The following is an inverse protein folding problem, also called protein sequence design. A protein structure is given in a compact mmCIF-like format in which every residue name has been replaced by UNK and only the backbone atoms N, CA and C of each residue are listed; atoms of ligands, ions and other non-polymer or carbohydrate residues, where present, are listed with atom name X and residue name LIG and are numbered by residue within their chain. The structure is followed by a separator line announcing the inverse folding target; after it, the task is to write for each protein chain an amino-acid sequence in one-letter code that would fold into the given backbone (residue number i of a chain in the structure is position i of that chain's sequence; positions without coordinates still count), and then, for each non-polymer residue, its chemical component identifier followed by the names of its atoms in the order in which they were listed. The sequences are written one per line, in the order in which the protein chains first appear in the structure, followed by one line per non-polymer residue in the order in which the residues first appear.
data_IF_163264685420
#
_entry.id   IF_163264685420
#
_cell.length_a   1.000
_cell.length_b   1.000
_cell.length_c   1.000
_cell.angle_alpha   90.00
_cell.angle_beta   90.00
_cell.angle_gamma   90.00
#
_symmetry.space_group_name_H-M   'P 1'
#
loop_
_entity.id
_entity.type
_entity.pdbx_description
1 polymer ?
#
# COMPACT_ATOMS: atom_id res chain seq x y z
N UNK A 1 -5.72 8.60 -11.12
CA UNK A 1 -4.72 8.10 -10.38
C UNK A 1 -5.26 8.47 -8.97
N UNK A 2 -4.96 9.85 -9.18
CA UNK A 2 -5.33 10.86 -8.01
C UNK A 2 -6.58 10.67 -7.24
N UNK A 3 -7.67 10.24 -8.42
CA UNK A 3 -9.11 9.99 -8.08
C UNK A 3 -9.16 8.61 -6.93
N UNK A 4 -8.67 8.09 -7.42
CA UNK A 4 -8.57 6.16 -6.74
C UNK A 4 -7.66 6.37 -5.55
N UNK A 5 -6.75 7.02 -4.89
CA UNK A 5 -6.36 7.16 -3.62
C UNK A 5 -7.15 7.84 -2.73
N UNK A 6 -7.35 9.07 -3.30
CA UNK A 6 -8.91 9.65 -2.43
C UNK A 6 -10.37 9.17 -2.42
N UNK A 7 -10.81 8.23 -3.40
CA UNK A 7 -11.50 7.46 -2.97
C UNK A 7 -11.47 6.32 -2.12
N UNK A 8 -10.11 5.95 -1.65
CA UNK A 8 -9.76 4.74 -0.81
C UNK A 8 -9.96 5.20 0.20
N UNK A 9 -8.79 6.74 0.60
CA UNK A 9 -9.07 7.94 1.74
C UNK A 9 -10.60 8.18 2.48
N UNK A 10 -11.37 8.23 1.27
CA UNK A 10 -12.55 8.72 1.91
C UNK A 10 -13.23 7.43 2.35
N UNK A 11 -13.34 6.44 1.73
CA UNK A 11 -13.69 5.21 2.31
C UNK A 11 -13.47 4.49 3.63
N UNK A 12 -12.03 5.00 4.13
CA UNK A 12 -11.31 4.78 5.38
C UNK A 12 -11.81 6.04 6.38
N UNK A 13 -11.89 6.80 6.21
CA UNK A 13 -12.51 8.13 6.88
C UNK A 13 -13.68 7.87 7.51
N UNK A 14 -14.57 7.17 6.47
CA UNK A 14 -16.06 7.12 6.66
C UNK A 14 -16.20 6.14 7.36
N UNK A 15 -15.53 5.27 7.51
CA UNK A 15 -15.15 4.06 8.14
C UNK A 15 -14.45 4.15 9.59
N UNK A 16 -13.62 4.69 9.69
CA UNK A 16 -12.84 5.79 10.79
C UNK A 16 -14.40 6.46 11.24
N UNK A 17 -14.49 7.48 10.68
CA UNK A 17 -15.60 8.47 11.61
C UNK A 17 -17.05 7.82 12.21
N UNK A 18 -17.25 6.50 11.68
CA UNK A 18 -18.59 6.12 11.73
C UNK A 18 -18.03 5.29 13.52
N UNK A 19 -16.84 5.12 13.63
CA UNK A 19 -16.53 4.10 15.35
C UNK A 19 -16.90 2.53 14.86
N UNK A 20 -17.11 2.44 13.39
CA UNK A 20 -17.53 0.70 13.11
C UNK A 20 -16.72 0.53 11.57
N UNK A 21 -15.71 0.16 11.53
CA UNK A 21 -15.18 -0.36 10.44
C UNK A 21 -16.53 -1.53 9.95
N UNK A 22 -16.76 -1.08 9.35
CA UNK A 22 -18.08 -1.61 8.76
C UNK A 22 -17.52 -2.64 7.21
N UNK A 23 -17.07 -4.04 7.94
CA UNK A 23 -16.54 -4.95 6.58
C UNK A 23 -17.66 -4.73 5.66
N UNK A 24 -19.25 -5.13 5.69
CA UNK A 24 -19.79 -5.21 4.26
C UNK A 24 -19.68 -4.13 3.50
N UNK A 25 -19.54 -2.95 3.81
CA UNK A 25 -19.32 -2.36 2.73
C UNK A 25 -17.49 -1.56 2.22
N UNK A 26 -16.97 -2.39 2.66
CA UNK A 26 -15.27 -2.89 2.12
C UNK A 26 -15.63 -4.19 0.80
N UNK A 27 -16.33 -4.89 1.83
CA UNK A 27 -16.73 -6.36 1.12
C UNK A 27 -17.62 -5.73 -0.12
N UNK A 28 -18.42 -5.05 -0.44
CA UNK A 28 -18.97 -4.67 -1.17
C UNK A 28 -18.03 -4.13 -2.57
N UNK A 29 -16.65 -3.47 -2.39
CA UNK A 29 -15.84 -2.90 -2.55
C UNK A 29 -14.58 -4.00 -3.07
N UNK A 30 -15.02 -5.55 -2.89
CA UNK A 30 -13.57 -6.96 -3.48
C UNK A 30 -13.49 -7.07 -4.46
N UNK A 31 -14.71 -6.55 -5.54
CA UNK A 31 -14.16 -6.17 -6.94
C UNK A 31 -12.90 -5.28 -7.34
N UNK A 32 -13.14 -3.94 -6.30
CA UNK A 32 -12.30 -3.22 -6.41
C UNK A 32 -10.84 -3.57 -5.50
N UNK A 33 -10.81 -4.65 -4.98
CA UNK A 33 -9.84 -4.94 -4.30
C UNK A 33 -8.97 -5.58 -5.28
N UNK A 34 -9.59 -6.97 -5.79
CA UNK A 34 -8.97 -7.24 -6.92
C UNK A 34 -8.53 -6.65 -7.93
N UNK A 35 -9.07 -5.56 -8.22
CA UNK A 35 -8.64 -4.43 -9.28
C UNK A 35 -7.31 -3.77 -8.83
N UNK A 36 -7.30 -3.75 -7.42
CA UNK A 36 -6.57 -2.88 -7.16
C UNK A 36 -5.00 -4.08 -7.07
N UNK A 37 -5.27 -4.95 -6.46
CA UNK A 37 -4.60 -5.68 -6.66
C UNK A 37 -3.59 -6.22 -8.31
N UNK A 38 -4.48 -6.07 -9.07
CA UNK A 38 -4.21 -5.92 -10.10
C UNK A 38 -3.42 -4.82 -10.63
N UNK A 39 -3.79 -3.76 -10.44
CA UNK A 39 -3.02 -2.40 -10.70
C UNK A 39 -1.77 -2.63 -9.77
N UNK A 40 -1.31 -3.11 -8.51
CA UNK A 40 -0.51 -3.16 -8.17
C UNK A 40 0.91 -4.22 -8.54
N UNK A 41 0.09 -5.32 -8.85
CA UNK A 41 1.14 -5.72 -10.13
C UNK A 41 1.77 -5.21 -11.33
N UNK A 42 1.24 -4.15 -11.99
CA UNK A 42 0.71 -3.21 -12.57
C UNK A 42 2.35 -1.92 -12.74
N UNK A 43 1.76 -1.87 -11.19
CA UNK A 43 2.61 -0.22 -10.52
C UNK A 43 3.73 -1.24 -10.07
N UNK A 44 4.43 -2.22 -9.33
CA UNK A 44 5.52 -2.69 -8.88
C UNK A 44 6.48 -3.09 -10.04
N UNK A 45 5.83 -3.41 -11.40
CA UNK A 45 6.35 -3.88 -12.37
C UNK A 45 7.03 -2.56 -13.12
N UNK A 46 6.19 -1.77 -13.60
CA UNK A 46 6.79 -0.51 -13.82
C UNK A 46 7.73 0.26 -12.93
N UNK A 47 7.67 -0.13 -11.48
CA UNK A 47 8.58 0.29 -10.42
C UNK A 47 10.06 -0.37 -10.74
N UNK A 48 9.69 -1.60 -11.28
CA UNK A 48 11.02 -2.68 -11.42
C UNK A 48 12.11 -2.28 -12.11
N UNK A 49 11.29 -1.63 -13.52
CA UNK A 49 11.31 -1.34 -15.00
C UNK A 49 12.07 -0.23 -14.61
N UNK A 50 11.63 1.27 -13.51
CA UNK A 50 11.99 2.38 -13.59
C UNK A 50 13.47 2.00 -13.18
N UNK A 51 13.72 1.41 -11.90
CA UNK A 51 14.54 1.05 -10.46
C UNK A 51 15.93 0.52 -11.56
N UNK A 52 15.31 -0.72 -12.30
CA UNK A 52 16.23 -1.25 -12.86
C UNK A 52 15.70 -3.18 -12.04
N UNK A 53 16.02 -3.82 -13.19
CA UNK A 53 15.90 -5.63 -12.18
C UNK A 53 16.89 -5.58 -11.35
N UNK A 54 17.90 -5.40 -10.79
CA UNK A 54 18.96 -5.55 -9.72
C UNK A 54 18.88 -5.02 -9.04
N UNK A 55 17.97 -4.21 -8.47
CA UNK A 55 17.51 -3.39 -7.28
C UNK A 55 16.78 -4.07 -6.22
N UNK A 56 17.60 -5.12 -5.61
CA UNK A 56 17.49 -5.86 -4.45
C UNK A 56 16.25 -5.02 -3.42
N UNK A 57 16.35 -4.23 -2.96
CA UNK A 57 15.71 -3.40 -1.87
C UNK A 57 14.12 -2.70 -2.70
N UNK A 58 14.06 -2.68 -3.85
CA UNK A 58 12.44 -2.45 -4.55
C UNK A 58 11.81 -3.84 -4.78
N UNK A 59 12.54 -4.81 -5.19
CA UNK A 59 12.12 -6.19 -5.38
C UNK A 59 11.75 -6.70 -4.03
N UNK A 60 12.39 -6.50 -3.21
CA UNK A 60 12.01 -6.54 -1.88
C UNK A 60 10.44 -6.36 -1.22
N UNK A 61 10.78 -5.18 -1.50
CA UNK A 61 9.30 -4.24 -1.21
C UNK A 61 8.08 -4.92 -1.60
N UNK A 62 8.33 -4.98 -3.07
CA UNK A 62 7.20 -5.42 -4.35
C UNK A 62 7.26 -6.55 -3.96
N UNK A 63 8.00 -7.53 -3.39
CA UNK A 63 7.42 -9.08 -3.02
C UNK A 63 6.86 -9.03 -1.77
N UNK A 64 7.08 -8.36 -0.74
CA UNK A 64 6.22 -8.06 0.50
C UNK A 64 4.97 -7.55 0.31
N UNK A 65 4.93 -6.51 -0.44
CA UNK A 65 3.57 -5.93 -0.26
C UNK A 65 2.66 -6.73 -1.36
N UNK A 66 3.27 -7.68 -2.36
CA UNK A 66 2.48 -8.79 -2.96
C UNK A 66 2.04 -9.52 -2.41
N UNK A 67 2.53 -10.26 -1.75
CA UNK A 67 2.27 -11.18 -0.59
C UNK A 67 0.99 -10.67 0.35
N UNK A 68 0.91 -9.45 1.10
CA UNK A 68 0.49 -8.90 1.88
C UNK A 68 -0.50 -8.90 1.23
N UNK A 69 -1.16 -8.40 0.20
CA UNK A 69 -2.25 -8.26 -0.92
C UNK A 69 -2.95 -9.41 -1.18
N UNK A 70 -1.88 -10.38 -1.38
CA UNK A 70 -2.46 -11.48 -1.87
C UNK A 70 -3.62 -12.34 -0.92
N UNK A 71 -2.71 -12.16 0.54
CA UNK A 71 -3.35 -13.01 1.55
C UNK A 71 -4.68 -12.05 1.88
N UNK A 72 -4.45 -10.96 1.66
CA UNK A 72 -5.87 -10.05 2.23
C UNK A 72 -7.10 -10.51 1.19
N UNK A 73 -6.46 -10.89 0.07
CA UNK A 73 -7.45 -10.85 -1.31
C UNK A 73 -7.72 -12.10 -0.97
N UNK A 74 -6.88 -13.00 -0.60
CA UNK A 74 -8.00 -15.05 -0.11
C UNK A 74 -8.40 -15.08 1.25
N UNK A 75 -8.53 -14.00 2.03
CA UNK A 75 -9.29 -13.91 3.60
C UNK A 75 -10.20 -13.37 3.23
N UNK A 76 -10.72 -12.14 2.16
CA UNK A 76 -11.37 -12.08 1.65
C UNK A 76 -12.90 -12.48 1.13
N UNK A 77 -11.64 -13.18 -0.05
CA UNK A 77 -12.55 -14.14 -1.09
C UNK A 77 -12.51 -15.52 -0.15
N UNK A 78 -12.50 -16.10 0.74
CA UNK A 78 -12.68 -17.52 1.58
C UNK A 78 -12.30 -17.42 3.07
N UNK A 79 -13.21 -16.50 3.74
CA UNK A 79 -12.86 -15.92 4.75
C UNK A 79 -13.24 -16.75 5.92
N UNK A 80 -12.28 -18.08 6.30
CA UNK A 80 -11.69 -19.02 7.25
C UNK A 80 -10.59 -18.85 8.20
N UNK A 81 -10.63 -19.88 9.58
CA UNK A 81 -9.64 -19.71 10.30
C UNK A 81 -8.44 -20.10 9.52
N UNK A 82 -8.23 -20.96 8.58
CA UNK A 82 -6.84 -21.09 7.77
C UNK A 82 -6.47 -19.97 6.70
N UNK A 83 -7.48 -18.87 6.27
CA UNK A 83 -6.86 -18.05 5.07
C UNK A 83 -6.89 -16.68 6.38
N UNK A 84 -7.52 -16.81 7.50
CA UNK A 84 -6.87 -15.60 8.32
C UNK A 84 -5.76 -16.23 9.16
N UNK A 85 -5.01 -17.08 9.25
CA UNK A 85 -4.54 -17.68 9.88
C UNK A 85 -3.18 -17.24 8.78
N UNK A 86 -2.90 -17.69 7.66
CA UNK A 86 -1.84 -17.41 7.10
C UNK A 86 -1.50 -15.44 6.93
N UNK A 87 -3.10 -14.67 6.80
CA UNK A 87 -2.81 -13.66 6.31
C UNK A 87 -1.87 -13.01 7.63
N UNK A 88 -1.90 -13.86 8.94
CA UNK A 88 -1.68 -13.45 10.41
C UNK A 88 0.20 -14.09 10.16
N UNK A 89 0.33 -14.65 9.79
CA UNK A 89 1.44 -15.34 9.57
C UNK A 89 2.30 -14.48 8.97
N UNK A 90 1.68 -13.80 7.54
CA UNK A 90 2.88 -13.00 6.57
C UNK A 90 2.72 -11.40 7.25
N UNK A 91 1.91 -11.03 7.88
CA UNK A 91 2.01 -9.74 8.48
C UNK A 91 3.09 -9.70 10.33
N UNK A 92 3.10 -10.98 10.44
CA UNK A 92 4.26 -11.42 11.50
C UNK A 92 5.72 -11.27 10.56
N UNK A 93 5.91 -11.41 9.21
CA UNK A 93 6.91 -11.49 8.69
C UNK A 93 7.27 -10.10 8.42
N UNK A 94 6.20 -9.50 7.67
CA UNK A 94 5.88 -8.32 7.19
C UNK A 94 5.02 -7.47 7.45
N UNK A 95 5.25 -6.50 8.52
CA UNK A 95 4.15 -5.48 8.87
C UNK A 95 3.94 -4.36 7.17
N UNK A 96 2.78 -3.88 6.80
CA UNK A 96 2.47 -3.24 5.73
C UNK A 96 3.18 -1.63 5.89
N UNK A 97 3.42 -1.23 7.17
CA UNK A 97 3.63 0.20 7.83
C UNK A 97 5.35 -0.39 7.81
N UNK A 98 6.07 -1.13 8.13
CA UNK A 98 7.34 -1.43 7.56
C UNK A 98 7.78 -1.37 6.14
N UNK A 99 7.16 -1.98 5.11
CA UNK A 99 7.15 -1.55 4.05
C UNK A 99 6.81 -0.22 3.27
N UNK A 100 6.08 1.11 4.03
CA UNK A 100 6.16 2.25 3.72
C UNK A 100 7.17 2.89 4.31
N UNK A 101 7.78 2.62 5.46
CA UNK A 101 9.19 2.81 6.27
C UNK A 101 10.31 2.44 5.20
N UNK A 102 10.80 1.35 4.48
CA UNK A 102 11.42 0.95 3.98
C UNK A 102 11.42 1.73 2.36
N UNK A 103 10.27 2.09 2.00
CA UNK A 103 9.73 2.77 0.67
C UNK A 103 10.18 4.53 0.75
N UNK A 104 10.09 5.14 2.08
CA UNK A 104 10.59 6.25 2.26
C UNK A 104 11.43 6.49 2.24
N UNK A 105 12.71 5.44 2.95
CA UNK A 105 13.96 5.43 3.13
C UNK A 105 14.65 5.31 1.86
N UNK A 106 13.57 5.08 0.98
CA UNK A 106 14.87 4.61 -0.80
C UNK A 106 14.22 6.15 -1.45
N UNK A 107 13.30 6.77 -1.36
CA UNK A 107 13.22 7.63 -1.79
C UNK A 107 13.90 9.37 -0.97
N UNK A 108 13.93 9.13 -0.15
CA UNK A 108 15.49 10.05 0.54
C UNK A 108 16.65 9.50 0.04
N UNK A 109 16.91 9.05 -0.56
CA UNK A 109 17.99 8.87 -1.21
C UNK A 109 17.71 9.61 -2.89
N UNK A 110 18.59 10.43 -2.86
CA UNK A 110 18.46 10.89 -4.71
C UNK A 110 18.46 9.84 -5.57
N UNK A 111 19.59 8.83 -5.36
CA UNK A 111 20.25 7.92 -6.37
C UNK A 111 19.22 6.24 -6.43
N UNK A 112 18.43 6.22 -5.50
CA UNK A 112 17.15 5.52 -5.43
C UNK A 112 15.80 5.93 -5.97
N UNK A 113 15.50 7.04 -5.86
CA UNK A 113 14.31 7.83 -5.97
C UNK A 113 14.18 7.61 -7.17
N UNK A 114 13.46 7.48 -7.84
CA UNK A 114 12.80 7.30 -9.36
C UNK A 114 11.87 8.64 -9.60
N UNK A 115 11.35 9.30 -9.19
CA UNK A 115 11.43 10.34 -9.44
C UNK A 115 12.25 11.61 -9.44
N UNK A 116 13.59 11.13 -9.38
CA UNK A 116 14.86 12.08 -9.63
C UNK A 116 15.61 11.47 -10.97
N UNK A 117 15.77 10.20 -10.45
CA UNK A 117 16.69 9.03 -11.34
C UNK A 117 16.06 8.80 -12.47
N UNK A 118 14.16 8.79 -12.72
CA UNK A 118 13.99 7.94 -13.85
C UNK A 118 14.78 8.84 -15.11
N UNK A 119 15.10 7.73 -16.45
CA UNK A 119 15.33 8.00 -17.53
C UNK A 119 14.05 7.67 -18.42
N UNK A 120 12.62 7.17 -18.19
CA UNK A 120 11.68 6.69 -18.67
C UNK A 120 10.84 7.11 -19.12
N UNK A 121 9.68 6.94 -20.07
CA UNK A 121 8.43 8.02 -20.63
C UNK A 121 7.70 7.78 -19.05
N UNK A 122 7.88 7.00 -18.43
CA UNK A 122 6.74 6.61 -17.30
C UNK A 122 6.90 7.43 -16.46
N UNK A 123 6.13 8.32 -15.67
CA UNK A 123 5.85 8.98 -15.18
C UNK A 123 5.97 8.18 -13.37
N UNK A 124 6.57 7.92 -13.04
CA UNK A 124 7.25 7.20 -10.99
C UNK A 124 6.10 7.73 -9.62
N UNK A 125 5.74 8.95 -10.12
CA UNK A 125 4.56 9.68 -9.16
C UNK A 125 3.86 8.65 -8.61
N UNK A 126 2.74 8.56 -10.11
CA UNK A 126 1.54 7.70 -9.74
C UNK A 126 1.42 6.22 -9.42
N UNK A 127 2.66 5.54 -9.84
CA UNK A 127 3.31 4.42 -9.29
C UNK A 127 3.08 4.18 -7.52
N UNK A 128 3.95 4.99 -7.05
CA UNK A 128 4.30 5.65 -5.71
C UNK A 128 2.92 5.67 -5.39
N UNK A 129 2.53 6.32 -5.45
CA UNK A 129 0.77 6.97 -4.91
C UNK A 129 -0.13 5.60 -4.62
N UNK A 130 -0.09 4.94 -5.85
CA UNK A 130 -0.67 3.89 -5.80
C UNK A 130 0.19 2.70 -4.93
N UNK A 131 1.41 2.50 -4.72
CA UNK A 131 1.84 1.67 -3.23
C UNK A 131 1.51 2.08 -2.32
N UNK A 132 1.37 3.15 -1.97
CA UNK A 132 1.14 4.06 -0.68
C UNK A 132 -0.17 3.61 -0.31
N UNK A 133 -1.08 3.67 -1.36
CA UNK A 133 -2.41 4.10 -1.14
C UNK A 133 -3.10 1.84 -0.96
N UNK A 134 -1.98 1.25 -1.36
CA UNK A 134 -2.31 0.31 -1.40
C UNK A 134 -1.60 -0.67 0.35
N UNK A 135 -0.67 -0.28 0.72
CA UNK A 135 -0.22 0.14 1.95
C UNK A 135 -1.45 0.39 3.30
N UNK A 136 -1.62 1.40 2.72
CA UNK A 136 -2.76 2.37 3.61
C UNK A 136 -3.86 1.46 3.17
N UNK A 137 -4.36 0.75 2.51
CA UNK A 137 -5.80 -0.21 2.33
C UNK A 137 -5.30 -1.34 3.36
N UNK A 138 -4.17 -2.50 3.32
CA UNK A 138 -3.75 -3.37 4.19
C UNK A 138 -3.53 -2.68 5.75
N UNK A 139 -3.13 -1.32 5.89
CA UNK A 139 -3.19 -1.45 7.54
C UNK A 139 -4.54 -1.10 7.47
N UNK A 140 -5.49 -0.42 6.96
CA UNK A 140 -6.68 -0.23 7.69
C UNK A 140 -7.48 -1.66 7.35
N UNK A 141 -7.69 -2.45 6.40
CA UNK A 141 -8.38 -3.99 6.86
C UNK A 141 -7.93 -4.66 8.44
N UNK A 142 -6.71 -4.84 8.19
CA UNK A 142 -5.83 -4.83 9.28
C UNK A 142 -6.19 -4.56 10.92
N UNK A 143 -6.71 -3.45 10.95
CA UNK A 143 -7.30 -2.49 11.73
C UNK A 143 -8.50 -3.07 12.22
N UNK A 144 -9.20 -3.19 11.15
CA UNK A 144 -10.41 -3.43 11.41
C UNK A 144 -10.79 -4.96 11.44
N UNK A 145 -10.08 -5.61 11.24
CA UNK A 145 -10.07 -7.06 11.50
C UNK A 145 -9.75 -7.38 13.18
N UNK A 146 -8.64 -6.49 13.90
CA UNK A 146 -7.49 -7.30 14.41
C UNK A 146 -7.82 -6.19 15.96
N UNK A 147 -8.23 -4.71 15.61
CA UNK A 147 -7.90 -3.84 16.52
C UNK A 147 -7.87 -4.17 17.94
N UNK A 148 -6.57 -3.78 17.85
CA UNK A 148 -5.46 -3.70 19.04
C UNK A 148 -5.31 -2.48 19.64
N UNK A 149 -5.06 -1.81 21.17
CA UNK A 149 -5.43 -0.26 21.52
C UNK A 149 -4.01 -0.20 21.41
N UNK A 150 -2.91 -0.80 20.82
CA UNK A 150 -1.88 -0.65 20.78
C UNK A 150 -1.15 -0.41 19.08
N UNK A 151 -1.87 -1.13 18.00
CA UNK A 151 -1.88 -0.45 16.81
C UNK A 151 -1.69 0.89 16.31
N UNK A 152 -0.88 0.81 15.79
CA UNK A 152 -0.42 2.57 15.39
C UNK A 152 -1.87 3.02 14.34
N UNK A 153 -2.65 2.04 13.64
CA UNK A 153 -3.69 2.08 12.65
C UNK A 153 -2.93 2.95 11.11
N UNK A 154 -4.03 3.08 10.66
CA UNK A 154 -4.04 3.53 8.96
C UNK A 154 -3.25 4.77 9.34
N UNK A 155 -3.59 5.70 10.34
CA UNK A 155 -2.89 6.98 10.26
C UNK A 155 -0.94 7.56 9.79
N UNK A 156 -0.43 6.56 10.71
CA UNK A 156 0.64 6.73 10.46
C UNK A 156 1.34 6.83 8.52
N UNK A 157 0.35 5.47 7.74
CA UNK A 157 0.48 5.91 6.43
C UNK A 157 0.17 6.75 6.04
N UNK A 158 -1.06 7.71 6.55
CA UNK A 158 -1.93 8.90 5.81
C UNK A 158 -0.76 9.82 6.06
N UNK A 159 -0.18 10.12 6.85
CA UNK A 159 1.14 10.68 7.45
C UNK A 159 2.29 10.65 6.28
N UNK A 160 2.53 9.87 5.93
CA UNK A 160 3.47 9.52 4.83
C UNK A 160 3.26 9.50 3.63
N UNK A 161 1.45 9.18 3.19
CA UNK A 161 1.14 10.03 2.22
C UNK A 161 1.54 11.24 1.94
N UNK A 162 0.43 12.04 3.05
CA UNK A 162 0.96 13.66 2.79
C UNK A 162 2.47 13.96 2.73
N UNK A 163 3.14 13.75 3.38
CA UNK A 163 4.68 13.80 3.28
C UNK A 163 5.28 13.42 2.20
N UNK A 164 4.90 12.29 1.30
CA UNK A 164 5.32 12.30 -0.09
C UNK A 164 4.34 13.22 -1.04
N UNK A 165 3.68 13.80 -0.72
CA UNK A 165 3.44 14.46 -1.83
C UNK A 165 3.89 16.19 -1.97
N UNK A 166 4.03 16.35 -0.66
CA UNK A 166 4.84 17.42 -0.29
C UNK A 166 5.96 17.66 -0.69
N UNK A 167 6.44 16.30 -0.59
CA UNK A 167 8.33 16.03 -1.75
C UNK A 167 8.23 15.68 -2.61
N UNK A 168 7.31 15.74 -3.52
CA UNK A 168 7.63 15.37 -4.73
C UNK A 168 7.20 16.98 -5.52
N UNK A 169 6.92 17.81 -4.58
CA UNK A 169 6.30 18.82 -4.92
C UNK A 169 7.81 19.65 -4.91
N UNK A 170 8.38 19.32 -4.16
CA UNK A 170 10.04 19.50 -4.23
C UNK A 170 11.16 18.96 -4.84
N UNK A 171 10.96 17.71 -5.23
CA UNK A 171 11.55 17.22 -6.17
C UNK A 171 11.31 17.40 -7.78
N UNK A 172 10.01 17.92 -7.80
CA UNK A 172 9.68 18.38 -9.00
C UNK A 172 10.26 19.99 -9.52
N UNK A 173 10.39 21.06 -8.61
CA UNK A 173 10.78 22.30 -8.70
C UNK A 173 12.56 22.44 -8.58
#
# INVERSE_FOLDING_TARGET
MADTVYAVIDIIDECLANGIFDYQKVSEGVDNIVALNQQMEGHFNQLSEIMGEDNDMYNEITQNVTNLLSAVATNLGDPGQESFGNLMSIIEETAPLECAYQLEYLLEQESLNPILVNQSEVDPQPILEGIYTQLLFVEAYLNGLIYDENMYGPEKIMDMVEEFQEDVEKWNN
#
